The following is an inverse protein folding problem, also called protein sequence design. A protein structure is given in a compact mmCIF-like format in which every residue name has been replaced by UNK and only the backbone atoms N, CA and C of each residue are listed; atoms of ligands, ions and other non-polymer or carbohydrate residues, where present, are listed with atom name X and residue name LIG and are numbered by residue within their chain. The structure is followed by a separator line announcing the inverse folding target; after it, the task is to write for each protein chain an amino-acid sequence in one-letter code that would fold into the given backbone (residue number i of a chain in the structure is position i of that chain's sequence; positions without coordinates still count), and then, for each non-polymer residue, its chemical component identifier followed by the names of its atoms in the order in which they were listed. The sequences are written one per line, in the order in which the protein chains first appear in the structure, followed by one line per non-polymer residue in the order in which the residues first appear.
data_IF_183017411089
#
_entry.id   IF_183017411089
#
_cell.length_a   1.000
_cell.length_b   1.000
_cell.length_c   1.000
_cell.angle_alpha   90.00
_cell.angle_beta   90.00
_cell.angle_gamma   90.00
#
_symmetry.space_group_name_H-M   'P 1'
#
loop_
_entity.id
_entity.type
_entity.pdbx_description
1 polymer ?
#
# COMPACT_ATOMS: atom_id res chain seq x y z
N UNK A 1 -3.79 -50.48 56.91
CA UNK A 1 -3.41 -49.69 55.65
C UNK A 1 -3.43 -48.24 55.43
N UNK A 2 -2.91 -47.44 55.73
CA UNK A 2 -3.27 -45.56 55.48
C UNK A 2 -2.72 -45.63 54.30
N UNK A 3 -3.05 -45.08 53.17
CA UNK A 3 -2.45 -44.67 51.75
C UNK A 3 -2.48 -43.03 51.98
N UNK A 4 -1.96 -41.88 52.57
CA UNK A 4 -1.89 -41.07 52.64
C UNK A 4 -1.34 -40.30 51.00
N UNK A 5 -2.51 -39.33 50.89
CA UNK A 5 -2.99 -38.05 49.62
C UNK A 5 -1.79 -36.84 49.40
N UNK A 6 -0.77 -37.14 49.00
CA UNK A 6 -0.02 -35.72 49.37
C UNK A 6 -0.46 -34.77 48.32
N UNK A 7 -0.90 -33.66 48.68
CA UNK A 7 -1.21 -32.41 48.07
C UNK A 7 -0.07 -31.98 47.65
N UNK A 8 0.58 -31.51 46.46
CA UNK A 8 1.50 -30.93 45.83
C UNK A 8 0.94 -29.43 45.29
N UNK A 9 1.09 -28.60 46.19
CA UNK A 9 0.54 -27.16 45.54
C UNK A 9 2.31 -26.23 44.93
N UNK A 10 1.88 -26.47 43.60
CA UNK A 10 3.09 -25.87 43.31
C UNK A 10 2.75 -24.70 42.82
N UNK A 11 3.44 -23.72 42.90
CA UNK A 11 3.34 -22.17 42.69
C UNK A 11 4.00 -21.93 41.16
N UNK A 12 2.74 -22.33 40.33
CA UNK A 12 3.46 -21.40 39.00
C UNK A 12 3.70 -20.57 38.89
N UNK A 13 5.03 -19.57 39.71
CA UNK A 13 5.31 -18.26 38.94
C UNK A 13 4.81 -17.87 37.27
N UNK A 14 4.26 -17.62 36.94
CA UNK A 14 3.97 -17.39 35.49
C UNK A 14 5.29 -15.84 35.44
N UNK A 15 6.05 -16.80 34.28
CA UNK A 15 7.21 -16.13 33.63
C UNK A 15 6.28 -15.88 32.47
N UNK A 16 5.72 -15.10 31.72
CA UNK A 16 5.21 -14.40 30.39
C UNK A 16 6.75 -14.17 29.91
N UNK A 17 6.95 -15.21 29.00
CA UNK A 17 8.05 -14.91 28.32
C UNK A 17 7.40 -13.34 27.80
N UNK A 18 8.15 -12.00 27.77
CA UNK A 18 7.82 -11.28 26.78
C UNK A 18 7.73 -11.57 25.20
N UNK A 19 6.09 -11.22 24.36
CA UNK A 19 5.75 -11.09 23.35
C UNK A 19 7.38 -10.06 22.19
N UNK A 20 8.54 -11.07 22.64
CA UNK A 20 9.57 -10.45 21.66
C UNK A 20 8.25 -10.44 19.87
N UNK A 21 8.83 -9.42 19.47
CA UNK A 21 8.84 -9.35 17.99
C UNK A 21 8.93 -10.15 17.07
N UNK A 22 8.91 -11.32 16.98
CA UNK A 22 9.83 -12.36 16.01
C UNK A 22 9.87 -11.77 14.51
N UNK A 23 11.24 -11.32 14.71
CA UNK A 23 11.77 -11.05 13.18
C UNK A 23 10.84 -11.68 12.30
N UNK A 24 10.28 -11.11 11.41
CA UNK A 24 9.13 -11.63 10.16
C UNK A 24 10.74 -12.20 9.11
N UNK A 25 10.27 -13.78 8.48
CA UNK A 25 11.03 -14.46 7.83
C UNK A 25 11.34 -13.44 6.73
N UNK A 26 12.86 -13.24 6.65
CA UNK A 26 13.34 -12.93 5.72
C UNK A 26 13.14 -13.72 3.99
N UNK A 27 12.00 -12.65 3.49
CA UNK A 27 11.85 -13.30 1.90
C UNK A 27 12.85 -12.58 1.14
N UNK A 28 13.23 -13.78 0.85
CA UNK A 28 14.45 -13.57 -0.41
C UNK A 28 13.43 -12.78 -1.84
N UNK A 29 13.63 -11.73 -2.01
CA UNK A 29 12.82 -10.82 -3.23
C UNK A 29 13.59 -11.95 -4.51
N UNK A 30 12.46 -11.79 -4.88
CA UNK A 30 12.26 -13.10 -6.37
C UNK A 30 12.17 -12.11 -7.61
N UNK A 31 12.73 -11.44 -8.18
CA UNK A 31 13.03 -10.98 -9.09
C UNK A 31 11.99 -11.48 -10.19
N UNK A 32 11.45 -10.36 -10.95
CA UNK A 32 9.96 -10.22 -11.80
C UNK A 32 10.52 -9.39 -13.03
N UNK A 33 10.34 -9.67 -14.07
CA UNK A 33 10.81 -8.57 -15.33
C UNK A 33 9.46 -7.81 -15.41
N UNK A 34 8.25 -8.37 -15.23
CA UNK A 34 6.63 -7.83 -15.26
C UNK A 34 6.85 -6.33 -14.51
N UNK A 35 7.21 -6.13 -13.24
CA UNK A 35 7.57 -4.96 -12.25
C UNK A 35 8.54 -3.74 -12.83
N UNK A 36 9.10 -4.45 -14.08
CA UNK A 36 10.05 -3.03 -14.54
C UNK A 36 9.08 -2.86 -15.71
N UNK A 37 8.02 -3.31 -16.02
CA UNK A 37 7.37 -3.06 -17.63
C UNK A 37 6.94 -1.73 -17.17
N UNK A 38 7.33 -0.68 -17.77
CA UNK A 38 6.81 0.97 -17.68
C UNK A 38 5.23 1.04 -17.93
N UNK A 39 4.61 1.81 -16.73
CA UNK A 39 3.32 2.01 -17.04
C UNK A 39 2.50 2.80 -18.26
N UNK A 40 3.57 3.18 -18.62
CA UNK A 40 3.00 3.99 -19.64
C UNK A 40 3.01 3.38 -21.49
N UNK A 41 3.29 1.68 -21.17
CA UNK A 41 3.32 0.68 -22.16
C UNK A 41 1.95 -0.14 -21.63
N UNK A 42 1.52 -0.55 -22.91
CA UNK A 42 0.10 -1.90 -22.65
C UNK A 42 -1.04 -0.76 -22.22
N UNK A 43 -2.06 -1.86 -21.70
CA UNK A 43 -3.31 -1.33 -21.79
C UNK A 43 -3.56 -1.46 -19.77
N UNK A 44 -2.69 -1.87 -18.94
CA UNK A 44 -2.82 -2.62 -18.07
C UNK A 44 -1.78 -1.68 -16.87
N UNK A 45 -2.41 -1.30 -15.83
CA UNK A 45 -1.84 -0.89 -14.94
C UNK A 45 -2.04 -1.92 -13.27
N UNK A 46 -0.80 -1.96 -13.13
CA UNK A 46 0.02 -2.78 -11.84
C UNK A 46 -0.02 -2.43 -10.79
N UNK A 47 -0.87 -2.53 -9.56
CA UNK A 47 -0.47 -1.93 -8.41
C UNK A 47 -0.54 -0.45 -7.97
N UNK A 48 -1.27 0.09 -8.93
CA UNK A 48 -1.52 1.76 -8.59
C UNK A 48 -1.49 2.21 -7.16
N UNK A 49 -0.90 2.49 -6.24
CA UNK A 49 -1.38 3.00 -4.81
C UNK A 49 -2.51 4.01 -4.66
N UNK A 50 -3.65 4.21 -3.77
CA UNK A 50 -4.32 4.84 -4.09
C UNK A 50 -4.81 5.20 -2.72
N UNK A 51 -4.65 6.34 -1.80
CA UNK A 51 -5.14 6.59 -0.07
C UNK A 51 -6.64 7.02 -0.60
N UNK A 52 -7.75 6.97 0.03
CA UNK A 52 -9.39 7.57 -0.14
C UNK A 52 -9.29 7.98 0.83
N UNK A 53 -9.90 9.32 0.62
CA UNK A 53 -10.35 10.24 1.08
C UNK A 53 -12.10 10.02 1.39
N UNK A 54 -12.42 10.12 2.67
CA UNK A 54 -13.71 9.78 3.13
C UNK A 54 -14.69 11.15 3.17
N UNK A 55 -15.75 11.34 2.99
CA UNK A 55 -16.28 12.98 3.67
C UNK A 55 -16.80 12.30 4.73
N UNK A 56 -16.50 12.87 5.72
CA UNK A 56 -17.08 12.82 7.04
C UNK A 56 -18.37 12.87 7.37
N UNK A 57 -19.31 13.43 6.32
CA UNK A 57 -20.77 13.31 6.81
C UNK A 57 -21.70 12.31 6.24
N UNK A 58 -21.05 11.71 4.63
CA UNK A 58 -22.06 10.84 4.28
C UNK A 58 -21.05 9.57 3.86
N UNK A 59 -20.15 9.25 4.65
CA UNK A 59 -19.28 8.25 4.45
C UNK A 59 -18.67 7.73 3.06
N UNK A 60 -19.29 8.14 2.56
CA UNK A 60 -18.41 8.12 0.85
C UNK A 60 -17.05 8.41 0.76
N UNK A 61 -15.93 7.51 0.07
CA UNK A 61 -14.90 8.16 0.27
C UNK A 61 -14.75 7.75 -1.96
N UNK A 62 -13.60 8.62 -2.24
CA UNK A 62 -12.97 8.94 -3.54
C UNK A 62 -11.91 8.56 -3.78
N UNK A 63 -11.29 8.05 -4.91
CA UNK A 63 -9.76 7.43 -5.15
C UNK A 63 -9.63 7.67 -6.64
N UNK A 64 -8.67 8.69 -7.23
CA UNK A 64 -8.59 8.47 -8.69
C UNK A 64 -7.07 8.17 -8.43
N UNK A 65 -7.44 7.41 -10.35
CA UNK A 65 -6.54 6.53 -10.96
C UNK A 65 -6.05 7.59 -11.97
N UNK A 66 -4.73 6.94 -12.32
CA UNK A 66 -3.88 7.49 -13.63
C UNK A 66 -4.38 8.17 -14.67
N UNK A 67 -5.14 6.50 -14.91
CA UNK A 67 -6.12 6.07 -16.42
C UNK A 67 -7.12 6.12 -16.33
N UNK A 68 -8.44 6.12 -17.52
CA UNK A 68 -9.94 5.72 -17.26
C UNK A 68 -9.77 3.97 -17.15
N UNK A 69 -11.00 3.91 -16.42
CA UNK A 69 -11.07 2.72 -15.88
C UNK A 69 -11.78 1.86 -16.87
N UNK A 70 -11.30 0.73 -17.45
CA UNK A 70 -12.47 0.01 -18.18
C UNK A 70 -12.29 -1.49 -17.04
N UNK A 71 -11.76 -1.83 -16.59
CA UNK A 71 -11.94 -3.03 -15.83
C UNK A 71 -11.10 -2.55 -14.77
N UNK A 72 -11.58 -3.00 -13.91
CA UNK A 72 -10.58 -3.38 -11.96
C UNK A 72 -11.23 -4.81 -12.03
N UNK A 73 -9.02 -5.21 -12.23
CA UNK A 73 -8.77 -6.66 -12.21
C UNK A 73 -8.53 -7.08 -10.59
N UNK A 74 -8.09 -5.93 -10.29
CA UNK A 74 -7.91 -6.51 -8.24
C UNK A 74 -7.35 -5.57 -7.59
N UNK A 75 -7.84 -5.41 -6.16
CA UNK A 75 -8.00 -4.27 -5.67
C UNK A 75 -7.72 -4.82 -3.78
N UNK A 76 -6.72 -4.75 -3.47
CA UNK A 76 -6.03 -5.19 -1.95
C UNK A 76 -5.87 -4.08 -1.34
N UNK A 77 -5.24 -4.37 0.19
CA UNK A 77 -4.21 -3.51 0.68
C UNK A 77 -3.04 -3.07 0.13
N UNK A 78 -2.46 -2.43 0.07
CA UNK A 78 -1.07 -2.11 -0.45
C UNK A 78 0.01 -3.08 -0.11
N UNK A 79 -0.18 -3.60 1.43
CA UNK A 79 0.91 -4.44 1.69
C UNK A 79 0.47 -5.91 1.26
N UNK A 80 -0.48 -6.38 0.22
CA UNK A 80 -1.40 -7.36 0.01
C UNK A 80 -1.08 -7.30 -1.15
N UNK A 81 -0.44 -6.43 -1.95
CA UNK A 81 -0.88 -6.54 -3.89
C UNK A 81 -0.65 -7.76 -4.89
N UNK A 82 0.49 -8.05 -4.25
CA UNK A 82 1.34 -9.41 -5.30
C UNK A 82 1.07 -10.62 -3.88
N UNK A 83 0.27 -10.59 -2.84
CA UNK A 83 0.79 -11.73 -1.71
C UNK A 83 -0.60 -12.86 -2.14
N UNK A 84 0.03 -13.95 -2.53
CA UNK A 84 -1.30 -15.01 -2.54
C UNK A 84 -1.67 -15.59 -1.21
N UNK A 85 -2.90 -15.35 -1.61
CA UNK A 85 -4.27 -15.89 -0.38
C UNK A 85 -4.50 -14.18 0.20
N UNK A 86 -4.12 -13.29 -0.40
CA UNK A 86 -4.33 -11.52 -0.18
C UNK A 86 -6.05 -11.71 0.20
N UNK A 87 -6.30 -10.77 0.74
CA UNK A 87 -7.84 -10.18 0.93
C UNK A 87 -8.25 -9.66 -0.46
N UNK A 88 -9.08 -9.88 -1.24
CA UNK A 88 -9.27 -8.77 -2.30
C UNK A 88 -10.92 -8.38 -2.19
N UNK A 89 -11.00 -7.00 -2.54
CA UNK A 89 -12.14 -6.07 -2.11
C UNK A 89 -12.81 -6.22 -4.01
N UNK A 90 -14.71 -6.46 -3.08
CA UNK A 90 -15.60 -6.90 -3.64
C UNK A 90 -16.10 -5.63 -4.71
N UNK A 91 -16.31 -5.89 -6.38
CA UNK A 91 -16.84 -4.66 -6.74
C UNK A 91 -18.49 -4.86 -6.42
N UNK A 92 -19.04 -3.61 -6.22
CA UNK A 92 -20.41 -3.75 -5.76
C UNK A 92 -20.95 -3.57 -4.71
N UNK A 93 -19.93 -4.13 -3.48
CA UNK A 93 -19.85 -4.06 -2.01
C UNK A 93 -19.07 -3.33 -1.91
N UNK A 94 -17.73 -3.43 -1.32
CA UNK A 94 -16.38 -2.62 -1.54
C UNK A 94 -16.36 -1.27 -1.84
N UNK A 95 -16.39 -1.34 -3.04
CA UNK A 95 -15.86 -0.51 -3.89
C UNK A 95 -17.11 -0.20 -5.44
N UNK A 96 -17.42 1.01 -6.19
CA UNK A 96 -17.96 0.87 -7.61
C UNK A 96 -16.91 1.88 -8.68
N UNK A 97 -17.14 1.92 -9.76
CA UNK A 97 -16.31 2.59 -10.62
C UNK A 97 -17.41 2.79 -11.54
N UNK A 98 -17.20 3.81 -12.56
CA UNK A 98 -17.45 4.12 -13.71
C UNK A 98 -16.58 4.26 -14.70
N UNK A 99 -17.32 3.06 -16.27
CA UNK A 99 -16.11 2.24 -17.27
C UNK A 99 -15.65 3.92 -17.67
N UNK A 100 -15.22 4.58 -18.08
CA UNK A 100 -14.27 5.21 -18.76
C UNK A 100 -14.02 6.51 -17.93
N UNK A 101 -14.55 6.35 -16.61
CA UNK A 101 -13.84 7.20 -15.40
C UNK A 101 -12.42 7.33 -14.79
N UNK A 102 -12.32 8.51 -14.46
CA UNK A 102 -10.99 7.80 -13.57
C UNK A 102 -10.78 7.52 -12.15
N UNK A 103 -12.34 7.48 -11.23
CA UNK A 103 -12.66 7.73 -10.21
C UNK A 103 -13.28 5.93 -9.43
N UNK A 104 -12.55 5.67 -8.22
CA UNK A 104 -13.30 4.70 -7.79
C UNK A 104 -14.11 5.17 -6.43
N UNK A 105 -14.90 4.75 -6.05
CA UNK A 105 -15.66 5.30 -5.12
C UNK A 105 -15.82 4.18 -4.21
N UNK A 106 -15.90 4.50 -2.94
CA UNK A 106 -15.86 3.26 -1.81
C UNK A 106 -17.23 3.86 -1.10
N UNK A 107 -18.68 2.93 -1.00
CA UNK A 107 -19.85 3.33 -0.72
C UNK A 107 -19.36 3.39 0.93
N UNK A 108 -20.23 4.39 1.89
CA UNK A 108 -20.02 4.30 3.11
C UNK A 108 -20.33 2.59 3.84
N UNK A 109 -19.24 2.25 4.75
CA UNK A 109 -19.50 1.49 5.38
C UNK A 109 -18.27 0.02 4.32
N UNK A 110 -17.82 0.46 3.49
CA UNK A 110 -16.77 -0.14 2.49
C UNK A 110 -15.82 -1.05 3.38
N UNK A 111 -15.39 -1.77 3.85
CA UNK A 111 -14.27 -2.39 4.31
C UNK A 111 -12.54 -2.17 3.55
N UNK A 112 -12.55 -1.13 2.28
CA UNK A 112 -11.50 -0.55 1.66
C UNK A 112 -10.72 0.49 3.29
N UNK A 113 -9.78 0.69 3.06
CA UNK A 113 -8.89 1.62 4.10
C UNK A 113 -9.67 2.71 3.25
N UNK A 114 -10.26 3.59 4.20
CA UNK A 114 -10.27 5.30 3.89
C UNK A 114 -10.26 6.50 5.33
N UNK A 115 -9.85 7.12 5.20
CA UNK A 115 -9.44 8.21 5.87
C UNK A 115 -10.82 10.01 5.81
N UNK A 116 -10.69 10.72 6.63
CA UNK A 116 -11.20 12.19 6.50
C UNK A 116 -10.02 12.84 6.31
N UNK A 117 -10.13 13.79 5.77
CA UNK A 117 -8.88 14.85 5.98
C UNK A 117 -8.65 15.13 7.33
N UNK A 118 -9.35 15.61 8.30
CA UNK A 118 -8.94 15.28 9.95
C UNK A 118 -7.78 14.51 10.36
N UNK A 119 -8.51 12.97 9.75
CA UNK A 119 -7.53 12.03 10.68
C UNK A 119 -6.34 11.74 9.45
N UNK A 120 -6.11 12.62 8.88
CA UNK A 120 -4.80 12.79 8.02
C UNK A 120 -4.08 13.93 8.55
N UNK A 121 -4.15 14.18 9.86
CA UNK A 121 -3.64 15.30 10.42
C UNK A 121 -3.30 14.74 11.57
N UNK A 122 -2.09 15.81 12.19
CA UNK A 122 -1.91 15.60 13.51
C UNK A 122 -2.03 16.67 14.56
N UNK A 123 -2.26 16.57 15.96
CA UNK A 123 -2.91 17.81 16.41
C UNK A 123 -1.56 18.64 16.74
N UNK A 124 -1.66 20.23 16.77
CA UNK A 124 -1.18 20.83 16.47
C UNK A 124 0.05 20.62 17.80
N UNK A 125 1.51 21.21 18.05
CA UNK A 125 2.55 20.98 18.75
C UNK A 125 2.82 19.15 19.08
N UNK A 126 2.38 18.38 17.98
CA UNK A 126 2.42 17.04 18.62
C UNK A 126 3.48 16.01 18.07
N UNK A 127 4.01 16.69 17.18
CA UNK A 127 5.20 16.12 16.00
C UNK A 127 6.38 17.36 16.35
N UNK A 128 7.77 16.12 16.40
CA UNK A 128 9.03 17.24 16.98
C UNK A 128 9.35 18.15 16.11
N UNK A 129 8.64 18.52 14.66
CA UNK A 129 9.43 19.34 14.11
C UNK A 129 7.98 20.50 13.68
N UNK A 130 6.85 20.06 14.31
CA UNK A 130 5.59 21.35 14.25
C UNK A 130 5.62 21.37 12.32
N UNK A 131 5.27 19.98 12.19
CA UNK A 131 4.84 20.60 10.63
C UNK A 131 3.61 21.06 9.76
N UNK A 132 3.60 22.39 10.80
CA UNK A 132 2.27 22.97 10.78
C UNK A 132 1.72 22.74 8.98
N UNK A 133 0.35 22.99 8.87
CA UNK A 133 -0.14 23.05 7.63
C UNK A 133 -0.56 24.19 6.97
N UNK A 134 -0.29 24.51 5.70
CA UNK A 134 -0.46 25.53 5.11
C UNK A 134 -1.84 26.44 5.36
N UNK A 135 -2.77 25.53 5.82
CA UNK A 135 -4.26 26.63 6.58
C UNK A 135 -3.68 27.19 7.84
N UNK A 136 -3.06 26.76 8.58
CA UNK A 136 -2.80 26.36 10.37
C UNK A 136 -3.27 25.60 10.94
N UNK A 137 -4.24 24.62 10.39
CA UNK A 137 -5.04 24.26 11.27
C UNK A 137 -4.64 22.73 11.77
N UNK A 138 -3.32 22.90 12.36
CA UNK A 138 -2.85 21.73 12.82
C UNK A 138 -1.37 21.24 12.19
N UNK A 139 -0.83 20.39 11.69
CA UNK A 139 0.54 19.42 11.35
C UNK A 139 -0.27 18.25 10.22
N UNK A 140 0.49 18.78 9.35
CA UNK A 140 0.81 17.27 8.54
C UNK A 140 1.09 15.97 8.69
N UNK A 141 0.29 15.19 8.15
CA UNK A 141 0.62 13.83 8.77
C UNK A 141 2.33 13.06 8.02
N UNK A 142 3.20 13.09 9.39
CA UNK A 142 4.45 12.16 8.58
C UNK A 142 5.06 11.42 9.61
N UNK A 143 5.32 10.65 9.00
CA UNK A 143 5.64 9.29 9.20
C UNK A 143 6.70 8.59 8.60
N UNK A 144 7.98 8.21 9.19
CA UNK A 144 9.23 7.84 8.76
C UNK A 144 9.12 6.24 8.53
N UNK A 145 7.82 5.44 8.60
CA UNK A 145 7.78 3.70 8.99
C UNK A 145 6.82 4.16 7.74
N UNK A 146 5.77 2.61 7.77
CA UNK A 146 4.82 1.90 6.85
C UNK A 146 3.57 2.48 6.81
N UNK A 147 3.55 3.62 7.87
CA UNK A 147 2.04 3.82 8.34
C UNK A 147 1.19 4.51 6.82
N UNK A 148 1.64 5.23 5.84
CA UNK A 148 1.48 5.74 4.64
C UNK A 148 1.18 4.35 3.69
N UNK A 149 1.93 3.77 3.74
CA UNK A 149 1.70 2.29 3.26
C UNK A 149 0.38 1.39 3.88
N UNK A 150 0.39 0.94 4.96
CA UNK A 150 -0.75 0.78 5.35
C UNK A 150 -2.35 1.81 5.54
N UNK A 151 -2.44 2.92 5.10
CA UNK A 151 -3.19 3.67 4.90
C UNK A 151 -3.88 3.60 3.03
N UNK A 152 -2.89 2.74 2.81
CA UNK A 152 -3.20 2.71 0.76
C UNK A 152 -4.01 1.50 0.58
N UNK A 153 -3.97 1.40 -0.60
CA UNK A 153 -4.99 0.07 -1.32
C UNK A 153 -3.64 0.42 -2.89
N UNK A 154 -3.39 -0.76 -3.33
CA UNK A 154 -3.42 -1.46 -4.57
C UNK A 154 -4.16 -1.39 -5.12
N UNK A 155 -4.33 -0.62 -6.12
CA UNK A 155 -5.44 -1.03 -7.87
C UNK A 155 -4.53 -1.83 -8.99
N UNK A 156 -5.35 -2.72 -9.29
CA UNK A 156 -4.57 -3.77 -10.93
C UNK A 156 -5.73 -3.13 -11.44
N UNK A 157 -5.82 -2.39 -13.04
CA UNK A 157 -6.59 -2.25 -13.87
C UNK A 157 -6.09 -2.63 -15.53
N UNK A 158 -7.68 -2.66 -16.11
CA UNK A 158 -7.32 -2.37 -17.80
C UNK A 158 -7.81 -0.79 -17.53
N UNK A 159 -6.84 -0.42 -18.45
CA UNK A 159 -7.63 1.36 -18.86
C UNK A 159 -7.63 1.03 -21.00
N UNK A 160 -7.93 1.82 -21.53
CA UNK A 160 -8.32 2.14 -22.74
C UNK A 160 -6.48 2.31 -23.30
N UNK A 161 -6.74 1.85 -24.80
CA UNK A 161 -5.49 2.08 -25.40
C UNK A 161 -5.40 4.01 -25.68
N UNK A 162 -4.03 4.13 -24.49
CA UNK A 162 -3.99 5.60 -24.86
C UNK A 162 -2.16 5.84 -24.78
N UNK A 163 -2.47 7.10 -25.70
CA UNK A 163 -0.97 7.68 -26.12
C UNK A 163 -0.59 8.27 -24.65
N UNK A 164 0.58 7.93 -23.73
CA UNK A 164 0.84 8.74 -22.63
C UNK A 164 1.67 10.16 -23.29
N UNK A 165 1.16 11.12 -22.71
CA UNK A 165 1.56 12.63 -23.37
C UNK A 165 2.80 13.21 -22.91
N UNK A 166 3.33 12.21 -21.84
CA UNK A 166 4.69 12.69 -21.24
C UNK A 166 5.92 12.64 -22.29
N UNK A 167 7.28 13.03 -21.60
CA UNK A 167 8.19 12.62 -22.33
C UNK A 167 8.60 11.05 -22.15
N UNK A 168 9.25 10.30 -22.94
CA UNK A 168 9.68 8.67 -22.80
C UNK A 168 10.77 8.55 -22.43
N UNK A 169 11.40 8.70 -21.76
CA UNK A 169 12.83 7.92 -21.19
C UNK A 169 13.13 6.90 -22.51
N UNK A 170 14.65 7.91 -23.38
CA UNK A 170 15.13 6.92 -24.52
C UNK A 170 16.68 6.00 -23.81
N UNK A 171 16.50 5.28 -23.90
CA UNK A 171 18.17 4.56 -23.73
C UNK A 171 18.94 5.13 -24.36
N UNK A 172 20.09 5.66 -24.27
CA UNK A 172 21.36 6.21 -24.67
C UNK A 172 22.80 5.62 -24.24
N UNK A 173 23.03 4.37 -24.75
CA UNK A 173 23.85 4.07 -24.33
C UNK A 173 25.41 4.98 -24.41
N UNK A 174 25.65 6.14 -25.20
CA UNK A 174 26.80 6.85 -25.27
C UNK A 174 27.21 7.86 -24.34
N UNK A 175 25.81 7.85 -23.27
CA UNK A 175 25.65 9.19 -22.27
C UNK A 175 26.36 8.17 -21.13
N UNK A 176 26.68 6.75 -20.61
CA UNK A 176 26.85 6.00 -19.66
C UNK A 176 27.90 4.56 -20.08
N UNK A 177 28.89 4.71 -20.58
CA UNK A 177 29.66 3.74 -21.79
C UNK A 177 30.21 2.82 -20.79
N UNK A 178 30.46 3.12 -19.58
CA UNK A 178 31.73 2.27 -18.63
C UNK A 178 30.11 1.53 -17.99
N UNK A 179 29.25 1.69 -17.42
CA UNK A 179 28.04 1.81 -16.87
C UNK A 179 27.54 0.27 -17.70
N UNK A 180 27.43 0.67 -18.86
CA UNK A 180 26.65 -0.03 -20.27
C UNK A 180 27.71 -1.19 -20.39
N UNK A 181 28.96 -0.93 -20.26
CA UNK A 181 29.66 -2.04 -20.82
C UNK A 181 29.59 -2.97 -19.38
N UNK A 182 29.63 -2.59 -18.70
CA UNK A 182 30.14 -3.74 -16.77
C UNK A 182 28.54 -3.99 -16.85
N UNK A 183 27.14 -3.22 -17.44
CA UNK A 183 26.47 -4.28 -17.44
C UNK A 183 25.79 -5.26 -18.38
N UNK A 184 26.53 -5.11 -19.49
CA UNK A 184 26.26 -6.16 -20.86
C UNK A 184 27.45 -7.34 -20.55
N UNK A 185 28.57 -7.32 -19.77
CA UNK A 185 29.01 -8.42 -19.22
C UNK A 185 29.05 -8.61 -17.95
N UNK A 186 27.74 -8.35 -17.20
CA UNK A 186 27.53 -9.21 -16.69
C UNK A 186 28.31 -8.87 -15.42
N UNK A 187 29.27 -7.77 -15.23
CA UNK A 187 29.92 -7.55 -14.11
C UNK A 187 28.53 -6.36 -13.37
N UNK A 188 29.26 -6.58 -11.58
CA UNK A 188 28.85 -5.44 -10.76
C UNK A 188 28.77 -3.95 -11.55
N UNK A 189 28.09 -2.93 -10.67
CA UNK A 189 27.70 -1.96 -10.88
C UNK A 189 29.27 -0.90 -9.26
#
# INVERSE_FOLDING_TARGET
MLCVVLFCAGMCSGWMPGLWAQEAPVETWRYSADVLQPFWHGERIDGESVLFVRDAATGVARGKLLFPIEKIVRLTTAGDWRRSGAMVFEEGRDYTFEKGSREVVLPAGSRVPSFTAEQLRRPAGSQKYRLTHRDGNGEILFAGGAEYHQMQVSVTYEHPEEVWPGALPKFDPAVLPRTTGRLQRGQSL
#
